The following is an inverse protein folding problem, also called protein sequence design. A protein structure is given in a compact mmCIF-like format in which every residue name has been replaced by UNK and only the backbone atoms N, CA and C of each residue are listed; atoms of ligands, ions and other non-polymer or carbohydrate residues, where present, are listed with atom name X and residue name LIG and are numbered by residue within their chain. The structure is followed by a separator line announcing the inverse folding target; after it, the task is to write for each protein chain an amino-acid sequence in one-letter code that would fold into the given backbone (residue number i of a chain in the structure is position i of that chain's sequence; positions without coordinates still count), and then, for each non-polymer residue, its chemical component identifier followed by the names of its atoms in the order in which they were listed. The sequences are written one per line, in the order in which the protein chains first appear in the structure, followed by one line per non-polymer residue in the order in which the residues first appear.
data_IF_593835196871
#
_entry.id   IF_593835196871
#
_cell.length_a   1.000
_cell.length_b   1.000
_cell.length_c   1.000
_cell.angle_alpha   90.00
_cell.angle_beta   90.00
_cell.angle_gamma   90.00
#
_symmetry.space_group_name_H-M   'P 1'
#
loop_
_entity.id
_entity.type
_entity.pdbx_description
1 polymer ?
#
# COMPACT_ATOMS: atom_id res chain seq x y z
N UNK A 1 -26.18 -0.75 19.17
CA UNK A 1 -25.92 0.49 18.46
C UNK A 1 -24.90 0.10 17.38
N UNK A 2 -24.40 0.47 16.36
CA UNK A 2 -23.52 0.17 15.13
C UNK A 2 -22.16 1.54 15.36
N UNK A 3 -21.49 1.62 14.98
CA UNK A 3 -19.94 2.36 14.80
C UNK A 3 -20.38 3.59 14.07
N UNK A 4 -20.40 2.84 12.73
CA UNK A 4 -21.16 3.52 11.40
C UNK A 4 -22.37 3.13 10.70
N UNK A 5 -23.01 3.80 10.29
CA UNK A 5 -24.55 2.99 9.45
C UNK A 5 -24.18 4.05 7.96
N UNK A 6 -24.15 3.43 6.82
CA UNK A 6 -24.51 4.26 5.87
C UNK A 6 -25.24 4.19 5.21
N UNK A 7 -26.69 4.98 4.70
CA UNK A 7 -27.89 4.81 4.33
C UNK A 7 -28.34 5.47 2.59
N UNK A 8 -29.51 4.78 2.17
CA UNK A 8 -29.75 5.57 0.88
C UNK A 8 -28.31 5.66 -0.39
N UNK A 9 -28.18 4.61 0.18
CA UNK A 9 -26.67 4.17 -1.43
C UNK A 9 -27.31 3.40 -2.30
N UNK A 10 -26.42 3.43 -3.38
CA UNK A 10 -26.90 1.91 -4.26
C UNK A 10 -25.33 1.00 -3.74
N UNK A 11 -25.79 0.12 -3.09
CA UNK A 11 -24.82 -1.14 -2.74
C UNK A 11 -24.96 -2.11 -3.67
N UNK A 12 -23.20 -2.15 -4.10
CA UNK A 12 -22.84 -3.18 -4.57
C UNK A 12 -21.71 -4.09 -3.47
N UNK A 13 -22.81 -5.32 -3.18
CA UNK A 13 -22.07 -6.21 -2.54
C UNK A 13 -21.04 -7.13 -2.81
N UNK A 14 -20.57 -7.18 -3.98
CA UNK A 14 -19.42 -8.06 -4.86
C UNK A 14 -19.43 -9.52 -3.70
N UNK A 15 -20.86 -9.72 -3.20
CA UNK A 15 -21.04 -10.93 -2.70
C UNK A 15 -20.87 -12.63 -3.74
N UNK A 16 -21.27 -13.62 -3.16
CA UNK A 16 -21.86 -14.87 -3.76
C UNK A 16 -22.97 -14.53 -5.28
N UNK A 17 -23.80 -13.78 -4.42
CA UNK A 17 -25.26 -13.64 -4.94
C UNK A 17 -24.89 -12.60 -5.85
N UNK A 18 -23.71 -11.33 -5.93
CA UNK A 18 -23.36 -10.35 -6.46
C UNK A 18 -24.74 -9.29 -6.73
N UNK A 19 -24.98 -9.17 -5.45
CA UNK A 19 -26.91 -8.35 -5.57
C UNK A 19 -26.49 -6.72 -5.64
N UNK A 20 -27.37 -6.00 -6.01
CA UNK A 20 -27.24 -4.66 -6.32
C UNK A 20 -28.32 -4.19 -5.56
N UNK A 21 -28.53 -3.09 -4.61
CA UNK A 21 -29.61 -3.00 -3.59
C UNK A 21 -29.43 -1.28 -3.78
N UNK A 22 -30.85 -1.25 -4.73
CA UNK A 22 -30.69 0.48 -5.05
C UNK A 22 -31.11 1.20 -3.90
N UNK A 23 -31.71 1.15 -2.51
CA UNK A 23 -31.92 1.92 -1.69
C UNK A 23 -31.33 1.15 -0.58
N UNK A 24 -29.95 0.91 -0.14
CA UNK A 24 -29.31 -0.41 0.36
C UNK A 24 -28.64 0.89 1.76
N UNK A 25 -28.46 0.12 2.76
CA UNK A 25 -27.72 0.29 3.79
C UNK A 25 -26.32 -0.83 4.29
N UNK A 26 -25.67 -0.19 4.69
CA UNK A 26 -25.03 -0.80 5.28
C UNK A 26 -23.91 -0.20 6.83
N UNK A 27 -24.01 -1.69 7.16
CA UNK A 27 -24.12 -0.97 9.36
C UNK A 27 -22.58 -1.65 9.62
N UNK A 28 -21.66 -0.73 10.12
CA UNK A 28 -20.32 -1.51 10.60
C UNK A 28 -20.53 -1.29 11.90
N UNK A 29 -19.87 -2.39 12.87
CA UNK A 29 -19.83 -2.09 14.21
C UNK A 29 -18.31 -3.11 14.75
N UNK A 30 -17.96 -2.58 15.54
CA UNK A 30 -16.23 -3.31 16.09
C UNK A 30 -15.46 -3.95 14.69
N UNK A 31 -15.33 -2.78 13.84
CA UNK A 31 -14.50 -2.69 12.63
C UNK A 31 -15.10 -3.77 11.24
N UNK A 32 -16.24 -4.05 11.51
CA UNK A 32 -16.47 -5.05 10.57
C UNK A 32 -17.84 -4.93 10.13
N UNK A 33 -18.57 -4.98 8.90
CA UNK A 33 -19.54 -5.25 8.62
C UNK A 33 -20.93 -6.01 9.04
N UNK A 34 -21.75 -5.50 9.61
CA UNK A 34 -22.60 -6.29 10.69
C UNK A 34 -24.30 -6.08 10.13
N UNK A 35 -24.33 -5.08 8.88
CA UNK A 35 -25.45 -5.17 8.31
C UNK A 35 -25.08 -4.82 7.23
N UNK A 36 -25.85 -5.78 5.86
CA UNK A 36 -26.37 -5.09 4.47
C UNK A 36 -27.59 -5.58 4.08
N UNK A 37 -28.37 -4.81 3.77
CA UNK A 37 -30.03 -4.34 3.57
C UNK A 37 -30.42 -3.51 2.58
N UNK A 38 -31.69 -3.11 2.98
CA UNK A 38 -32.24 -2.08 2.54
C UNK A 38 -32.62 -0.68 3.87
N UNK A 39 -32.25 0.55 3.24
CA UNK A 39 -32.31 1.29 4.14
C UNK A 39 -33.31 1.63 5.40
N UNK A 40 -34.63 1.24 4.79
CA UNK A 40 -35.93 0.75 5.22
C UNK A 40 -36.23 0.18 6.37
N UNK A 41 -34.78 -0.93 6.55
CA UNK A 41 -34.53 -2.00 7.77
C UNK A 41 -33.36 -1.31 8.53
N UNK A 42 -33.16 -0.15 7.89
CA UNK A 42 -32.03 0.31 9.10
C UNK A 42 -32.18 1.09 9.75
N UNK A 43 -33.24 1.85 9.57
CA UNK A 43 -33.81 2.74 10.44
C UNK A 43 -34.29 2.73 11.67
N UNK A 44 -34.73 1.52 12.15
CA UNK A 44 -34.37 0.89 13.27
C UNK A 44 -33.26 1.07 14.25
N UNK A 45 -32.10 1.23 13.41
CA UNK A 45 -30.88 1.17 13.70
C UNK A 45 -30.14 2.70 14.61
N UNK A 46 -29.62 2.36 15.91
CA UNK A 46 -29.07 2.92 17.09
C UNK A 46 -27.27 3.35 16.10
N UNK A 47 -26.82 4.36 15.52
CA UNK A 47 -25.49 4.20 15.56
C UNK A 47 -24.69 5.69 15.95
N UNK A 48 -23.27 5.76 16.24
CA UNK A 48 -22.66 6.46 16.58
C UNK A 48 -22.44 7.71 15.52
N UNK A 49 -22.41 7.06 13.87
CA UNK A 49 -22.51 8.07 13.07
C UNK A 49 -23.46 7.36 12.18
N UNK A 50 -24.53 8.74 11.31
CA UNK A 50 -24.93 7.96 10.35
C UNK A 50 -24.48 9.17 8.55
N UNK A 51 -23.99 8.12 7.71
CA UNK A 51 -24.15 9.02 6.39
C UNK A 51 -25.66 8.37 5.34
N UNK A 52 -25.39 9.72 5.18
CA UNK A 52 -26.56 9.69 3.86
C UNK A 52 -25.44 9.78 2.78
N UNK A 53 -25.71 8.68 2.50
CA UNK A 53 -24.93 8.00 0.68
C UNK A 53 -25.79 8.28 -0.13
N UNK A 54 -26.76 9.42 -0.40
CA UNK A 54 -27.97 9.23 -1.63
C UNK A 54 -27.23 9.87 -2.81
N UNK A 55 -27.44 9.12 -3.66
CA UNK A 55 -26.66 9.57 -5.22
C UNK A 55 -24.89 8.89 -5.04
N UNK A 56 -25.11 8.25 -3.98
CA UNK A 56 -23.30 7.51 -4.09
C UNK A 56 -23.75 5.73 -4.32
N UNK A 57 -22.34 5.26 -4.67
CA UNK A 57 -22.58 4.04 -4.64
C UNK A 57 -21.51 3.14 -3.74
N UNK A 58 -22.41 2.27 -2.39
CA UNK A 58 -21.09 2.13 -1.44
C UNK A 58 -21.06 0.64 -1.84
N UNK A 59 -19.64 0.18 -1.93
CA UNK A 59 -19.12 -1.27 -2.70
C UNK A 59 -17.64 -1.24 -1.60
N UNK A 60 -17.22 -2.87 -1.60
CA UNK A 60 -16.10 -2.85 -1.33
C UNK A 60 -14.81 -2.19 -2.16
N UNK A 61 -14.01 -1.93 -1.06
CA UNK A 61 -12.61 -1.20 -1.75
C UNK A 61 -12.35 -2.32 -2.48
N UNK A 62 -11.70 -1.47 -3.55
CA UNK A 62 -10.94 -2.42 -4.63
C UNK A 62 -9.14 -2.99 -3.99
N UNK A 63 -9.31 -4.03 -4.40
CA UNK A 63 -8.19 -4.65 -4.28
C UNK A 63 -7.28 -4.99 -5.29
N UNK A 64 -5.62 -4.03 -5.20
CA UNK A 64 -4.76 -4.46 -6.34
C UNK A 64 -3.65 -5.35 -5.52
N UNK A 65 -3.96 -6.24 -6.51
CA UNK A 65 -2.97 -7.26 -6.38
C UNK A 65 -1.89 -7.92 -7.14
N UNK A 66 -1.08 -7.08 -7.29
CA UNK A 66 0.60 -6.35 -7.91
C UNK A 66 0.32 -5.26 -8.36
N UNK A 67 1.22 -4.18 -7.25
CA UNK A 67 2.04 -2.83 -7.59
C UNK A 67 2.82 -2.85 -6.69
N UNK A 68 3.56 -1.70 -7.44
CA UNK A 68 5.13 -1.33 -6.87
C UNK A 68 5.20 -0.07 -5.85
N UNK A 69 5.36 -0.15 -4.75
CA UNK A 69 5.15 0.78 -3.44
C UNK A 69 6.66 1.80 -3.27
N UNK A 70 7.39 1.62 -4.47
CA UNK A 70 8.62 2.54 -4.26
C UNK A 70 8.93 3.35 -5.64
N UNK A 71 8.12 3.83 -6.55
CA UNK A 71 7.93 4.44 -7.76
C UNK A 71 6.97 5.74 -7.84
N UNK A 72 6.37 6.17 -6.61
CA UNK A 72 5.48 7.02 -6.50
C UNK A 72 6.24 8.39 -7.05
N UNK A 73 7.10 8.74 -6.05
CA UNK A 73 7.65 10.00 -5.97
C UNK A 73 8.83 10.10 -7.03
N UNK A 74 8.94 8.61 -8.16
CA UNK A 74 9.69 9.23 -9.23
C UNK A 74 8.95 8.86 -10.52
N UNK A 75 7.48 9.47 -10.24
CA UNK A 75 6.52 9.46 -12.20
C UNK A 75 7.21 10.84 -12.29
N UNK A 76 7.50 10.70 -13.65
CA UNK A 76 7.65 11.18 -14.86
C UNK A 76 9.38 11.85 -15.08
N UNK A 77 10.22 11.38 -14.13
CA UNK A 77 11.62 11.51 -14.71
C UNK A 77 12.02 10.42 -15.60
N UNK A 78 11.18 9.34 -15.53
CA UNK A 78 11.69 8.24 -16.50
C UNK A 78 10.49 7.89 -18.12
N UNK A 79 9.97 8.95 -18.06
CA UNK A 79 8.83 8.85 -18.92
C UNK A 79 8.95 8.51 -20.01
N UNK A 80 9.91 9.17 -20.51
CA UNK A 80 10.24 9.27 -22.12
C UNK A 80 11.49 8.61 -22.52
N UNK A 81 11.96 7.18 -22.01
CA UNK A 81 12.92 6.63 -22.04
C UNK A 81 12.99 5.26 -21.62
N UNK A 82 13.39 3.92 -22.32
CA UNK A 82 13.58 2.77 -22.30
C UNK A 82 14.49 2.40 -21.58
N UNK A 83 15.23 3.37 -20.98
CA UNK A 83 16.33 3.18 -19.93
C UNK A 83 16.06 3.12 -18.24
N UNK A 84 14.54 3.26 -18.52
CA UNK A 84 13.87 3.52 -16.95
C UNK A 84 14.43 2.41 -15.37
N UNK A 85 14.91 1.11 -16.04
CA UNK A 85 14.96 0.21 -15.15
C UNK A 85 16.62 0.32 -14.74
N UNK A 86 17.21 0.53 -15.50
CA UNK A 86 18.99 1.02 -14.93
C UNK A 86 19.13 2.52 -14.07
N UNK A 87 17.64 3.63 -14.82
CA UNK A 87 17.74 4.54 -14.04
C UNK A 87 17.29 4.39 -12.72
N UNK A 88 16.18 3.80 -12.20
CA UNK A 88 15.61 3.41 -10.92
C UNK A 88 16.59 2.75 -10.24
N UNK A 89 17.14 1.43 -10.38
CA UNK A 89 18.07 1.06 -10.22
C UNK A 89 19.63 1.82 -9.45
N UNK A 90 19.63 2.59 -10.33
CA UNK A 90 21.02 3.20 -10.17
C UNK A 90 20.70 4.26 -8.88
N UNK A 91 19.55 5.00 -9.24
CA UNK A 91 18.62 5.84 -7.96
C UNK A 91 19.16 5.05 -6.39
N UNK A 92 18.14 3.97 -6.41
CA UNK A 92 18.17 3.01 -5.74
C UNK A 92 19.13 2.21 -4.31
N UNK A 93 20.24 2.13 -5.12
CA UNK A 93 21.37 2.03 -5.14
C UNK A 93 22.21 3.27 -4.44
N UNK A 94 22.00 4.29 -4.79
CA UNK A 94 23.35 5.30 -4.15
C UNK A 94 23.16 6.45 -3.61
N UNK A 95 21.43 6.90 -4.11
CA UNK A 95 21.06 8.05 -3.39
C UNK A 95 19.83 8.48 -2.32
N UNK A 96 19.10 7.16 -2.18
CA UNK A 96 17.89 7.21 -1.31
C UNK A 96 18.46 6.59 0.10
N UNK A 97 18.12 7.16 0.94
CA UNK A 97 18.04 7.06 1.89
C UNK A 97 17.13 5.98 3.38
N UNK A 98 17.08 6.15 3.96
CA UNK A 98 16.10 5.09 5.26
C UNK A 98 14.74 5.58 5.06
N UNK A 99 14.44 7.10 5.08
CA UNK A 99 13.54 7.48 5.08
C UNK A 99 12.25 8.09 3.75
N UNK A 100 13.36 7.82 3.00
CA UNK A 100 12.30 7.68 1.36
C UNK A 100 11.52 6.99 1.80
N UNK A 101 11.56 5.42 2.07
CA UNK A 101 10.93 4.12 2.20
C UNK A 101 9.88 4.52 2.55
N UNK A 102 9.53 5.51 4.02
CA UNK A 102 8.66 5.88 4.65
C UNK A 102 7.62 6.86 4.25
N UNK A 103 8.62 8.24 3.35
CA UNK A 103 7.51 9.11 2.56
C UNK A 103 6.80 8.38 1.15
N UNK A 104 8.12 7.89 0.61
CA UNK A 104 7.02 7.39 -0.46
C UNK A 104 6.16 6.65 -0.38
N UNK A 105 6.02 5.26 0.70
CA UNK A 105 5.06 4.34 0.92
C UNK A 105 3.78 5.16 1.63
N UNK A 106 3.84 6.38 1.95
CA UNK A 106 2.71 7.25 2.40
C UNK A 106 2.17 7.90 1.15
N UNK A 107 2.47 8.20 0.05
CA UNK A 107 2.46 8.93 -1.35
C UNK A 107 2.14 7.91 -1.79
N UNK A 108 2.50 6.53 -2.08
CA UNK A 108 1.69 5.52 -2.85
C UNK A 108 0.31 4.90 -2.37
N UNK A 109 0.28 4.87 -0.58
CA UNK A 109 -1.44 4.48 0.20
C UNK A 109 -1.90 5.73 -0.25
N UNK A 110 -1.57 6.87 -0.40
CA UNK A 110 -2.12 8.14 -0.02
C UNK A 110 -2.94 7.86 -1.99
N UNK A 111 -2.22 8.02 -2.79
CA UNK A 111 -2.67 7.50 -3.98
C UNK A 111 -3.54 6.63 -4.30
N UNK A 112 -3.30 4.94 -3.85
CA UNK A 112 -4.37 3.87 -4.12
C UNK A 112 -5.58 4.41 -3.25
N UNK A 113 -5.51 5.06 -1.80
CA UNK A 113 -6.71 5.02 -1.17
C UNK A 113 -7.32 5.97 -2.12
N UNK A 114 -6.91 6.95 -2.29
CA UNK A 114 -7.84 8.45 -3.71
C UNK A 114 -8.39 7.10 -4.83
N UNK A 115 -7.93 6.44 -5.27
CA UNK A 115 -8.26 5.43 -6.41
C UNK A 115 -9.21 4.29 -6.12
N UNK A 116 -9.70 3.94 -4.36
CA UNK A 116 -10.80 3.70 -4.15
C UNK A 116 -9.77 1.43 -3.61
N UNK A 117 -8.93 2.19 -3.68
CA UNK A 117 -8.07 0.78 -3.38
C UNK A 117 -7.50 0.75 -1.71
N UNK A 118 -8.12 -0.17 -1.36
CA UNK A 118 -8.13 -0.38 0.40
C UNK A 118 -6.97 -1.22 0.86
N UNK A 119 -6.54 -2.64 -0.01
CA UNK A 119 -6.14 -3.73 0.21
C UNK A 119 -4.78 -3.78 -1.05
N UNK A 120 -3.93 -4.03 -0.70
CA UNK A 120 -2.65 -3.94 -1.88
C UNK A 120 -1.69 -5.36 -1.66
N UNK A 121 -0.71 -5.53 -2.53
CA UNK A 121 0.38 -6.25 -2.82
C UNK A 121 1.18 -5.31 -3.20
N UNK A 122 2.06 -5.03 -2.37
CA UNK A 122 3.00 -3.90 -2.77
C UNK A 122 4.55 -5.05 -2.80
N UNK A 123 5.10 -4.81 -4.38
CA UNK A 123 6.17 -5.61 -4.57
C UNK A 123 7.80 -4.28 -4.44
N UNK A 124 8.37 -4.26 -3.18
CA UNK A 124 8.70 -3.49 -2.71
C UNK A 124 9.84 -2.75 -3.65
N UNK A 125 10.40 -1.73 -4.59
CA UNK A 125 11.33 -2.08 -4.82
C UNK A 125 12.48 -1.69 -4.30
N UNK A 126 12.90 -2.17 -3.21
CA UNK A 126 13.82 -1.98 -2.62
C UNK A 126 15.26 -3.22 -2.57
N UNK A 127 15.22 -3.92 -3.70
CA UNK A 127 15.77 -4.96 -4.04
C UNK A 127 17.19 -4.78 -4.20
N UNK A 128 17.68 -3.91 -4.92
CA UNK A 128 19.17 -3.21 -4.40
C UNK A 128 19.61 -2.66 -3.08
N UNK A 129 18.70 -2.64 -2.21
CA UNK A 129 18.58 -2.41 -0.25
C UNK A 129 17.88 -3.56 0.26
N UNK A 130 17.83 -4.50 -0.23
CA UNK A 130 17.29 -6.00 0.62
C UNK A 130 18.72 -6.31 1.84
N UNK A 131 19.75 -5.81 2.00
CA UNK A 131 20.47 -5.68 3.14
C UNK A 131 20.13 -5.34 4.10
N UNK A 132 19.25 -4.43 4.36
CA UNK A 132 18.17 -4.15 5.85
C UNK A 132 16.61 -4.62 5.82
N UNK A 133 16.08 -4.84 6.63
CA UNK A 133 14.19 -4.64 7.03
C UNK A 133 14.21 -3.43 7.28
N UNK A 134 14.79 -2.47 7.08
CA UNK A 134 14.22 -1.02 7.51
C UNK A 134 13.70 -0.64 6.24
N UNK A 135 13.77 -0.71 4.91
CA UNK A 135 12.82 -0.42 3.66
C UNK A 135 11.60 -1.14 4.06
N UNK A 136 11.39 -2.36 4.08
CA UNK A 136 10.12 -3.06 4.44
C UNK A 136 9.28 -2.67 5.35
N UNK A 137 9.89 -2.33 6.77
CA UNK A 137 9.18 -1.75 7.88
C UNK A 137 8.76 -0.50 7.46
N UNK A 138 9.83 0.35 6.89
CA UNK A 138 8.83 1.96 6.75
C UNK A 138 7.91 1.57 5.26
N UNK A 139 7.90 1.13 4.91
CA UNK A 139 6.76 0.89 3.58
C UNK A 139 5.42 0.48 4.61
N UNK A 140 5.54 -0.56 5.28
CA UNK A 140 4.76 -1.13 5.92
C UNK A 140 3.67 -0.29 6.93
N UNK A 141 5.04 0.49 7.90
CA UNK A 141 4.42 1.16 8.39
C UNK A 141 3.30 2.35 8.03
N UNK A 142 4.09 3.08 6.89
CA UNK A 142 3.49 3.91 5.90
C UNK A 142 2.01 3.44 5.46
N UNK A 143 1.52 2.83 5.02
CA UNK A 143 0.82 1.97 4.63
C UNK A 143 -0.67 1.76 5.89
N UNK A 144 0.17 1.64 6.77
CA UNK A 144 -0.88 0.92 8.00
C UNK A 144 -1.38 2.33 8.87
N UNK A 145 -0.53 3.76 8.69
CA UNK A 145 -0.77 5.30 8.89
C UNK A 145 -1.79 5.97 8.10
N UNK A 146 -1.55 5.11 6.89
CA UNK A 146 -2.88 6.15 5.91
C UNK A 146 -3.99 4.66 5.54
N UNK A 147 -4.12 3.97 6.43
CA UNK A 147 -5.42 3.01 6.51
C UNK A 147 -5.25 2.31 5.49
N UNK A 148 -4.64 1.85 4.69
CA UNK A 148 -4.37 1.15 3.52
C UNK A 148 -3.66 -0.54 3.81
N UNK A 149 -4.50 -1.37 4.06
CA UNK A 149 -3.87 -2.97 4.01
C UNK A 149 -3.31 -3.02 3.20
N UNK A 150 -1.82 -3.89 3.37
CA UNK A 150 -0.82 -4.26 2.76
C UNK A 150 -0.23 -4.79 2.63
N UNK A 151 0.21 -5.72 1.70
CA UNK A 151 1.63 -7.12 1.87
C UNK A 151 2.33 -6.62 1.15
N UNK A 152 3.47 -6.36 1.70
CA UNK A 152 4.79 -5.77 1.64
C UNK A 152 5.54 -7.01 0.97
N UNK A 153 6.06 -7.36 -0.03
CA UNK A 153 7.25 -7.84 -0.88
C UNK A 153 7.93 -7.89 -0.74
N UNK A 154 8.67 -8.39 -0.19
CA UNK A 154 10.53 -8.19 -0.15
C UNK A 154 10.96 -9.46 -0.74
N UNK A 155 12.26 -9.32 -1.80
CA UNK A 155 13.06 -10.29 -2.17
C UNK A 155 14.85 -9.92 -2.64
N UNK A 156 15.12 -11.24 -2.67
CA UNK A 156 16.65 -10.89 -2.65
C UNK A 156 17.36 -10.43 -4.26
N UNK A 157 17.65 -9.54 -4.40
CA UNK A 157 18.28 -9.64 -5.75
C UNK A 157 18.92 -10.56 -6.46
N UNK A 158 18.94 -9.93 -8.05
CA UNK A 158 19.26 -11.43 -8.60
C UNK A 158 20.40 -11.15 -9.00
N UNK A 159 21.20 -13.01 -8.81
CA UNK A 159 22.87 -13.04 -9.39
C UNK A 159 22.90 -11.68 -10.46
N UNK A 160 24.46 -11.91 -10.09
CA UNK A 160 25.25 -12.36 -9.39
C UNK A 160 25.29 -11.65 -8.40
N UNK A 161 26.27 -12.63 -7.29
CA UNK A 161 26.28 -12.01 -6.34
C UNK A 161 27.90 -11.83 -5.63
N UNK A 162 28.37 -11.10 -4.77
CA UNK A 162 27.83 -10.12 -4.18
C UNK A 162 27.83 -9.03 -4.75
N UNK A 163 26.22 -8.05 -4.62
CA UNK A 163 25.72 -6.95 -4.90
C UNK A 163 26.71 -5.88 -4.23
N UNK A 164 27.11 -4.64 -4.98
CA UNK A 164 27.81 -3.31 -4.72
C UNK A 164 27.00 -2.48 -5.19
N UNK A 165 26.96 -1.52 -4.35
CA UNK A 165 27.09 -0.41 -4.40
C UNK A 165 27.36 0.65 -3.52
N UNK A 166 27.20 2.12 -3.38
CA UNK A 166 27.31 3.39 -3.15
C UNK A 166 26.25 4.03 -2.47
N UNK A 167 26.47 4.16 -1.14
CA UNK A 167 25.73 5.18 0.27
C UNK A 167 26.41 6.64 -0.51
N UNK A 168 25.71 7.49 -0.36
CA UNK A 168 26.03 8.97 0.39
C UNK A 168 25.49 9.41 1.19
N UNK A 169 25.91 9.56 2.30
CA UNK A 169 25.87 10.38 3.48
C UNK A 169 25.07 12.11 2.87
N UNK A 170 24.56 12.34 3.94
CA UNK A 170 24.27 13.88 3.90
C UNK A 170 25.47 15.08 3.63
N UNK A 171 26.52 14.56 4.00
CA UNK A 171 27.43 15.70 3.96
C UNK A 171 28.04 15.48 2.09
N UNK A 172 27.65 14.32 1.67
CA UNK A 172 28.04 14.05 -0.31
C UNK A 172 29.13 12.93 -0.12
N UNK A 173 29.44 12.88 1.20
CA UNK A 173 30.24 11.47 0.95
C UNK A 173 30.12 10.56 0.44
N UNK A 174 30.62 9.74 -0.15
CA UNK A 174 30.47 8.36 -0.83
C UNK A 174 31.30 7.48 -0.61
N UNK A 175 30.31 6.38 0.38
CA UNK A 175 31.08 5.12 0.83
C UNK A 175 30.21 3.98 -0.03
N UNK A 176 31.41 3.13 -0.28
CA UNK A 176 30.91 1.37 -1.01
C UNK A 176 31.03 0.87 0.24
N UNK A 177 29.60 -0.04 -0.61
CA UNK A 177 29.07 -1.18 0.52
C UNK A 177 29.02 -2.84 -0.59
N UNK A 178 29.21 -3.61 0.28
CA UNK A 178 28.81 -4.60 -0.81
C UNK A 178 28.10 -5.79 0.56
N UNK A 179 27.25 -6.48 -0.54
CA UNK A 179 26.10 -7.02 0.41
C UNK A 179 26.15 -8.35 0.09
N UNK A 180 25.98 -9.34 0.82
CA UNK A 180 26.37 -11.04 0.49
C UNK A 180 24.92 -11.41 0.54
N UNK A 181 24.85 -12.70 -0.32
CA UNK A 181 23.47 -13.35 0.00
C UNK A 181 22.98 -13.51 1.41
N UNK A 182 23.69 -14.01 2.30
CA UNK A 182 23.23 -14.34 3.58
C UNK A 182 23.19 -13.10 4.58
N UNK A 183 23.53 -12.14 4.19
CA UNK A 183 23.46 -10.66 4.78
C UNK A 183 22.06 -10.32 4.51
N UNK A 184 21.76 -10.77 2.98
CA UNK A 184 20.23 -10.42 2.41
C UNK A 184 19.45 -11.74 3.38
N UNK A 185 19.60 -12.64 2.93
CA UNK A 185 18.74 -13.85 4.07
C UNK A 185 18.55 -13.44 5.36
N UNK A 186 19.19 -13.02 6.21
CA UNK A 186 19.26 -12.70 7.53
C UNK A 186 18.16 -11.67 7.76
N UNK A 187 18.58 -10.71 6.75
CA UNK A 187 17.54 -9.10 6.54
C UNK A 187 15.75 -9.76 6.34
N UNK A 188 15.76 -10.38 5.35
CA UNK A 188 14.81 -11.25 4.88
C UNK A 188 13.66 -12.01 5.87
N UNK A 189 14.79 -12.82 6.87
CA UNK A 189 14.21 -13.40 8.27
C UNK A 189 13.66 -12.86 8.98
N UNK A 190 14.15 -11.47 9.42
CA UNK A 190 13.70 -10.35 10.26
C UNK A 190 12.45 -9.77 10.15
N UNK A 191 11.61 -9.83 8.74
CA UNK A 191 11.21 -9.11 8.18
C UNK A 191 9.10 -10.45 8.44
N UNK A 192 9.72 -11.19 7.96
CA UNK A 192 8.77 -12.51 8.27
C UNK A 192 8.33 -13.07 9.64
#
# INVERSE_FOLDING_TARGET
MYDLLLTNAVVITMDEKRRVIENGAVGVKDGRIAFVGDSMEAEQFEAKEVLDCKDHVVMPGFVDAHGHGGHSAFKSIVDLTSYWMPVMTHTYKNYITDDFWYNEGRLSALERLHAGVTTGVCVLGSQPRCDSPVPAFNNARAYAEVGVKDIVCTGPCHVPWPHRFSRYTEDGERHMSQVSYETVLESLETVV
#
